data_IF_047106722980
#
_entry.id   IF_047106722980
#
_cell.length_a   1.000
_cell.length_b   1.000
_cell.length_c   1.000
_cell.angle_alpha   90.00
_cell.angle_beta   90.00
_cell.angle_gamma   90.00
#
_symmetry.space_group_name_H-M   'P 1'
#
loop_
_entity.id
_entity.type
_entity.pdbx_description
1 polymer ?
#
# COMPACT_ATOMS: atom_id res chain seq x y z
N UNK A 1 -2.06 19.87 27.33
CA UNK A 1 -2.12 18.94 26.43
C UNK A 1 -0.84 19.34 25.23
N UNK A 2 0.30 19.05 25.13
CA UNK A 2 1.14 18.97 23.90
C UNK A 2 0.76 18.70 22.48
N UNK A 3 0.51 19.11 21.84
CA UNK A 3 0.75 19.21 20.29
C UNK A 3 2.18 18.38 19.56
N UNK A 4 1.62 16.98 19.87
CA UNK A 4 2.55 15.96 19.47
C UNK A 4 3.05 17.12 17.64
N UNK A 5 4.60 17.25 17.94
CA UNK A 5 4.71 17.82 16.46
C UNK A 5 4.50 16.39 15.37
N UNK A 6 3.97 16.40 14.30
CA UNK A 6 3.88 15.21 13.74
C UNK A 6 5.05 15.32 13.07
N UNK A 7 5.57 13.80 13.01
CA UNK A 7 6.94 13.27 12.39
C UNK A 7 6.36 13.61 10.84
N UNK A 8 7.46 14.28 10.21
CA UNK A 8 7.14 14.12 8.33
C UNK A 8 7.69 12.07 7.89
N UNK A 9 6.11 12.03 7.53
CA UNK A 9 6.41 10.51 7.26
C UNK A 9 7.09 9.76 6.00
N UNK A 10 8.26 9.13 6.04
CA UNK A 10 8.89 8.75 5.53
C UNK A 10 7.89 7.90 4.01
N UNK A 11 8.13 8.26 2.72
CA UNK A 11 7.27 7.27 1.74
C UNK A 11 8.55 6.47 1.05
N UNK A 12 8.24 5.44 1.24
CA UNK A 12 8.92 3.92 0.79
C UNK A 12 8.37 2.90 -0.14
N UNK A 13 8.83 2.09 -0.91
CA UNK A 13 8.28 0.76 -1.48
C UNK A 13 7.52 -0.08 -0.52
N UNK A 14 6.82 -0.54 -0.33
CA UNK A 14 6.32 -1.86 0.46
C UNK A 14 7.14 -2.76 0.23
N UNK A 15 7.73 -4.08 1.40
CA UNK A 15 7.78 -5.03 1.25
C UNK A 15 6.96 -5.93 2.00
N UNK A 16 7.84 -7.57 1.43
CA UNK A 16 6.16 -8.60 2.18
C UNK A 16 6.30 -8.45 4.28
N UNK A 17 7.55 -7.93 4.99
CA UNK A 17 6.84 -7.61 6.08
C UNK A 17 6.04 -6.11 6.48
N UNK A 18 5.81 -5.46 5.06
CA UNK A 18 4.85 -4.48 5.91
C UNK A 18 3.51 -5.49 5.85
N UNK A 19 3.51 -6.61 5.35
CA UNK A 19 1.53 -6.79 4.85
C UNK A 19 0.72 -6.91 6.44
N UNK A 20 1.48 -6.93 7.40
CA UNK A 20 0.54 -6.82 8.98
C UNK A 20 0.50 -5.44 9.20
N UNK A 21 1.13 -4.37 8.93
CA UNK A 21 0.91 -2.82 9.03
C UNK A 21 -0.26 -2.32 7.65
N UNK A 22 -0.14 -2.70 6.66
CA UNK A 22 -1.45 -2.36 5.67
C UNK A 22 -2.49 -3.46 5.82
N UNK A 23 -2.31 -4.39 5.58
CA UNK A 23 -3.42 -4.89 6.30
C UNK A 23 -4.45 -4.18 7.36
N UNK A 24 -3.80 -3.80 8.80
CA UNK A 24 -4.36 -2.79 9.67
C UNK A 24 -4.66 -1.88 9.12
N UNK A 25 -4.23 -0.73 8.42
CA UNK A 25 -4.45 0.19 7.19
C UNK A 25 -5.62 -0.11 6.47
N UNK A 26 -5.50 -1.10 6.24
CA UNK A 26 -7.24 -1.41 4.70
C UNK A 26 -8.24 -1.60 6.07
N UNK A 27 -7.76 -2.11 7.00
CA UNK A 27 -9.24 -2.54 8.18
C UNK A 27 -9.61 -1.73 8.34
N UNK A 28 -9.09 -0.41 8.78
CA UNK A 28 -9.51 1.11 9.05
C UNK A 28 -10.25 1.75 8.31
N UNK A 29 -9.57 1.61 6.95
CA UNK A 29 -10.55 2.26 6.13
C UNK A 29 -11.83 1.40 5.62
N UNK A 30 -11.72 -0.35 5.05
CA UNK A 30 -12.75 -1.10 4.91
C UNK A 30 -14.07 -0.69 6.45
N UNK A 31 -13.66 -0.51 7.80
CA UNK A 31 -14.38 0.20 8.50
C UNK A 31 -15.61 1.24 8.63
N UNK A 32 -14.72 2.38 7.79
CA UNK A 32 -15.15 3.55 8.18
C UNK A 32 -16.58 3.78 6.55
N UNK A 33 -16.01 2.73 5.71
CA UNK A 33 -17.11 2.58 4.26
C UNK A 33 -17.58 3.95 4.08
N UNK A 34 -16.57 5.36 3.98
CA UNK A 34 -16.82 6.30 3.46
C UNK A 34 -16.34 6.65 2.17
N UNK A 35 -15.02 6.28 1.91
CA UNK A 35 -14.53 6.01 0.52
C UNK A 35 -13.83 4.87 -0.22
N UNK A 36 -14.45 3.53 0.11
CA UNK A 36 -14.19 2.45 -0.35
C UNK A 36 -15.06 1.31 -0.71
N UNK A 37 -14.71 1.03 -1.93
CA UNK A 37 -15.34 -0.37 -2.30
C UNK A 37 -14.60 -1.35 -1.78
N UNK A 38 -13.84 -1.35 -0.55
CA UNK A 38 -13.04 -3.08 0.10
C UNK A 38 -14.44 -3.27 0.97
N UNK A 39 -14.92 -4.26 0.64
CA UNK A 39 -15.89 -4.99 1.49
C UNK A 39 -15.07 -6.12 2.80
N UNK A 40 -14.09 -6.34 1.78
CA UNK A 40 -13.13 -7.31 3.01
C UNK A 40 -11.65 -7.24 2.95
N UNK A 41 -11.58 -7.26 4.00
CA UNK A 41 -9.63 -6.87 4.26
C UNK A 41 -9.47 -7.88 4.17
N UNK A 42 -8.23 -8.24 3.03
CA UNK A 42 -7.62 -9.44 3.08
C UNK A 42 -6.39 -9.46 3.90
N UNK A 43 -6.72 -10.66 4.36
CA UNK A 43 -5.49 -11.40 5.68
C UNK A 43 -4.33 -10.95 5.37
N UNK A 44 -3.47 -10.90 6.39
CA UNK A 44 -1.61 -10.34 6.04
C UNK A 44 -1.06 -11.62 5.46
N UNK A 45 -1.41 -13.07 5.37
CA UNK A 45 -0.73 -13.60 4.21
C UNK A 45 -1.16 -13.42 2.85
N UNK A 46 -2.54 -13.12 2.63
CA UNK A 46 -2.74 -12.84 1.20
C UNK A 46 -2.26 -11.32 0.92
N UNK A 47 -2.39 -10.64 1.58
CA UNK A 47 -1.58 -9.07 1.41
C UNK A 47 0.30 -9.53 1.25
N UNK A 48 0.96 -10.28 2.00
CA UNK A 48 2.24 -10.73 1.57
C UNK A 48 2.55 -10.90 0.06
N UNK A 49 1.53 -12.33 -0.14
CA UNK A 49 1.48 -12.74 -1.25
C UNK A 49 1.41 -11.73 -2.76
N UNK A 50 0.43 -11.02 -2.13
CA UNK A 50 0.14 -9.70 -3.49
C UNK A 50 1.53 -9.16 -3.42
N UNK A 51 1.93 -8.52 -2.51
CA UNK A 51 3.54 -7.61 -2.44
C UNK A 51 4.33 -8.58 -3.51
N UNK A 52 4.77 -9.91 -3.11
CA UNK A 52 5.90 -10.49 -3.49
C UNK A 52 5.14 -11.05 -5.10
N UNK A 53 3.88 -10.28 -5.77
CA UNK A 53 3.56 -11.28 -6.98
C UNK A 53 3.48 -9.80 -8.07
N UNK A 54 3.60 -8.73 -7.04
CA UNK A 54 4.10 -7.47 -7.54
C UNK A 54 5.19 -7.73 -8.63
N UNK A 55 4.68 -7.09 -10.29
CA UNK A 55 5.80 -6.90 -11.31
C UNK A 55 6.29 -5.59 -11.22
N UNK A 56 7.24 -5.55 -11.77
CA UNK A 56 8.20 -4.07 -11.81
C UNK A 56 7.18 -2.42 -12.28
N UNK A 57 6.25 -2.55 -13.20
CA UNK A 57 5.27 -1.79 -13.15
C UNK A 57 4.49 -1.19 -12.16
N UNK A 58 4.30 -2.55 -11.39
CA UNK A 58 3.45 -2.60 -10.16
C UNK A 58 4.14 -2.03 -8.47
N UNK A 59 3.10 -1.47 -8.06
CA UNK A 59 3.76 -0.87 -6.74
C UNK A 59 2.87 -0.54 -5.70
N UNK A 60 3.29 -0.76 -4.34
CA UNK A 60 2.67 -0.24 -3.17
C UNK A 60 4.04 0.14 -2.77
N UNK A 61 3.49 1.97 -2.21
CA UNK A 61 4.36 2.49 -1.61
C UNK A 61 3.74 2.62 -0.41
N UNK A 62 4.39 2.94 0.86
CA UNK A 62 3.97 3.38 2.23
C UNK A 62 4.54 4.16 2.88
N UNK A 63 3.48 5.05 3.63
CA UNK A 63 3.88 6.26 4.12
C UNK A 63 4.35 5.56 6.07
N UNK A 64 5.35 5.99 6.20
CA UNK A 64 5.72 5.46 7.33
C UNK A 64 6.14 6.35 8.55
N UNK A 65 5.62 5.92 9.38
CA UNK A 65 6.00 7.49 10.62
C UNK A 65 7.17 6.05 11.94
N UNK A 66 8.16 7.09 12.48
CA UNK A 66 9.04 6.31 13.14
C UNK A 66 8.38 5.22 14.80
N UNK A 67 6.87 5.35 15.14
CA UNK A 67 6.38 5.33 15.97
C UNK A 67 5.43 4.56 15.84
N UNK A 68 4.83 4.61 14.82
CA UNK A 68 3.37 3.81 14.35
C UNK A 68 3.55 2.94 13.50
N UNK A 69 4.76 2.99 12.48
CA UNK A 69 4.99 1.61 11.62
C UNK A 69 4.35 2.23 10.28
N UNK A 70 3.38 1.75 9.26
CA UNK A 70 3.14 1.94 8.05
C UNK A 70 2.04 2.63 8.39
N UNK A 71 1.24 4.15 8.01
CA UNK A 71 0.48 5.05 8.42
C UNK A 71 -0.67 4.82 7.34
N UNK A 72 -0.16 4.63 6.31
CA UNK A 72 -0.72 4.91 4.99
C UNK A 72 -0.05 4.45 4.12
N UNK A 73 -0.91 4.30 2.67
CA UNK A 73 -0.58 3.23 1.27
C UNK A 73 -1.00 3.79 0.33
N UNK A 74 -0.39 4.08 -0.65
CA UNK A 74 -0.68 3.91 -2.56
C UNK A 74 -0.66 3.21 -2.92
N UNK A 75 -1.58 2.72 -3.59
CA UNK A 75 -1.45 1.46 -4.69
C UNK A 75 -1.09 1.36 -6.41
N UNK A 76 -0.52 1.23 -7.05
CA UNK A 76 -0.16 1.32 -8.50
C UNK A 76 -0.41 -0.20 -8.89
N UNK A 77 -1.27 -0.32 -9.57
CA UNK A 77 -1.75 -1.34 -10.07
C UNK A 77 -1.64 -1.31 -11.41
N UNK A 78 -1.57 -2.66 -12.47
CA UNK A 78 -1.75 -2.70 -14.17
C UNK A 78 -3.35 -2.41 -14.26
N UNK A 79 -3.88 -1.42 -14.84
CA UNK A 79 -5.09 -1.09 -15.72
C UNK A 79 -5.35 -2.67 -16.49
N UNK A 80 -4.09 -2.68 -17.90
CA UNK A 80 -4.72 -3.72 -18.26
C UNK A 80 -3.09 -4.45 -18.64
N UNK A 81 -2.99 -5.93 -18.43
CA UNK A 81 -1.71 -6.58 -19.50
C UNK A 81 -1.68 -6.20 -20.69
N UNK A 82 -2.99 -5.90 -21.22
CA UNK A 82 -2.68 -5.71 -22.85
C UNK A 82 -1.76 -4.41 -22.98
N UNK A 83 -2.14 -3.65 -22.45
CA UNK A 83 -0.94 -2.01 -22.72
C UNK A 83 0.52 -2.12 -22.46
N UNK A 84 0.83 -3.40 -21.91
CA UNK A 84 2.26 -3.15 -21.22
C UNK A 84 3.68 -2.87 -22.48
N UNK A 85 3.12 -3.55 -23.64
CA UNK A 85 3.89 -3.07 -24.72
C UNK A 85 4.23 -1.25 -24.98
N UNK A 86 3.25 -0.48 -24.18
CA UNK A 86 2.92 1.02 -24.68
C UNK A 86 3.92 1.66 -23.58
N UNK A 87 4.47 0.96 -22.54
CA UNK A 87 5.33 1.79 -22.02
C UNK A 87 6.46 1.24 -21.62
N UNK A 88 7.06 0.75 -22.59
CA UNK A 88 8.68 0.00 -22.53
C UNK A 88 8.90 1.39 -23.20
N UNK A 89 10.36 1.99 -22.35
CA UNK A 89 11.30 3.52 -23.31
C UNK A 89 12.13 2.45 -24.47
N UNK A 90 11.65 3.32 -25.46
CA UNK A 90 12.48 3.24 -26.89
C UNK A 90 14.27 3.13 -26.31
N UNK A 91 14.86 2.71 -26.13
CA UNK A 91 16.23 2.55 -26.02
C UNK A 91 16.63 3.22 -27.55
#
# INVERSE_FOLDING_TARGET
>A
MSKQLASVPRIRRAFPADASDIAGVLAVIAAERIHSAIDQVWTVEEKRRYLESLSSPEAVHVAVDDVQGVIGLQILDLWSPLLKSMFEPRT
#
